data_IF_390191079418
#
_entry.id   IF_390191079418
#
_cell.length_a   1.000
_cell.length_b   1.000
_cell.length_c   1.000
_cell.angle_alpha   90.00
_cell.angle_beta   90.00
_cell.angle_gamma   90.00
#
_symmetry.space_group_name_H-M   'P 1'
#
loop_
_entity.id
_entity.type
_entity.pdbx_description
1 polymer ?
#
# COMPACT_ATOMS: atom_id res chain seq x y z
N UNK A 1 -10.83 19.30 8.67
CA UNK A 1 -8.97 19.00 7.76
C UNK A 1 -9.30 17.78 7.08
N UNK A 2 -9.66 17.51 5.91
CA UNK A 2 -9.85 16.40 5.21
C UNK A 2 -7.86 16.39 4.20
N UNK A 3 -7.33 15.21 5.07
CA UNK A 3 -6.11 15.14 4.79
C UNK A 3 -6.37 14.47 3.42
N UNK A 4 -5.96 15.90 2.64
CA UNK A 4 -5.83 14.63 1.06
C UNK A 4 -4.96 13.84 1.06
N UNK A 5 -3.88 13.36 1.65
CA UNK A 5 -2.75 12.44 1.09
C UNK A 5 -2.98 11.55 2.43
N UNK A 6 -4.49 11.19 3.14
CA UNK A 6 -4.31 10.08 3.80
C UNK A 6 -4.03 8.80 3.14
N UNK A 7 -3.06 7.64 3.49
CA UNK A 7 -3.05 6.62 2.37
C UNK A 7 -3.77 5.65 2.61
N UNK A 8 -5.20 6.46 3.03
CA UNK A 8 -6.33 4.96 3.18
C UNK A 8 -7.46 5.53 2.18
N UNK A 9 -6.72 6.41 1.13
CA UNK A 9 -7.77 6.17 -0.05
C UNK A 9 -7.89 4.63 -1.01
N UNK A 10 -8.49 4.00 -1.66
CA UNK A 10 -7.88 3.01 -2.40
C UNK A 10 -6.81 3.22 -3.64
N UNK A 11 -7.06 4.07 -3.80
CA UNK A 11 -6.16 4.12 -5.03
C UNK A 11 -4.37 4.50 -4.65
N UNK A 12 -4.64 5.29 -2.82
CA UNK A 12 -3.66 5.23 -2.30
C UNK A 12 -2.93 3.72 -2.07
N UNK A 13 -3.90 2.71 -1.60
CA UNK A 13 -3.26 1.26 -1.70
C UNK A 13 -2.86 0.55 -2.71
N UNK A 14 -3.59 0.40 -3.63
CA UNK A 14 -3.34 0.12 -4.79
C UNK A 14 -2.06 0.61 -5.60
N UNK A 15 -1.41 1.99 -5.11
CA UNK A 15 -0.20 2.40 -5.71
C UNK A 15 1.28 1.92 -4.64
N UNK A 16 0.70 2.20 -3.81
CA UNK A 16 1.62 0.85 -2.36
C UNK A 16 1.58 -0.14 -2.93
N UNK A 17 0.72 -1.07 -3.02
CA UNK A 17 0.92 -2.46 -3.60
C UNK A 17 1.36 -2.34 -5.07
N UNK A 18 1.27 -2.20 -5.94
CA UNK A 18 1.87 -2.05 -7.38
C UNK A 18 3.80 -1.73 -7.01
N UNK A 19 3.68 -0.75 -6.29
CA UNK A 19 5.18 -0.35 -6.33
C UNK A 19 5.97 -1.00 -5.69
N UNK A 20 5.00 -2.36 -4.44
CA UNK A 20 6.28 -3.50 -4.42
C UNK A 20 6.04 -4.59 -5.36
N UNK A 21 5.16 -4.93 -5.68
CA UNK A 21 4.95 -6.63 -6.20
C UNK A 21 5.49 -5.52 -7.96
N UNK A 22 4.97 -5.15 -8.40
CA UNK A 22 5.59 -4.67 -10.07
C UNK A 22 6.95 -3.91 -10.26
N UNK A 23 7.23 -3.07 -8.93
CA UNK A 23 8.51 -2.56 -9.33
C UNK A 23 9.61 -3.00 -8.13
N UNK A 24 9.10 -4.23 -7.60
CA UNK A 24 10.28 -5.11 -6.62
C UNK A 24 10.48 -4.13 -4.89
N UNK A 25 10.36 -3.31 -5.30
CA UNK A 25 10.59 -2.41 -4.07
C UNK A 25 10.17 -3.04 -2.83
N UNK A 26 11.37 -3.10 -2.19
CA UNK A 26 11.08 -3.39 -0.92
C UNK A 26 10.53 -3.21 0.39
N UNK A 27 9.30 -3.82 1.04
CA UNK A 27 8.35 -2.81 1.81
C UNK A 27 8.73 -2.03 2.70
N UNK A 28 10.06 -1.97 3.19
CA UNK A 28 10.87 -1.12 3.90
C UNK A 28 10.78 0.36 3.20
N UNK A 29 11.01 0.59 2.36
CA UNK A 29 11.29 1.50 1.16
C UNK A 29 9.69 2.08 0.73
N UNK A 30 8.50 0.93 0.58
CA UNK A 30 7.53 1.90 0.51
C UNK A 30 6.79 2.33 1.86
N UNK A 31 7.00 1.50 2.88
CA UNK A 31 6.25 2.03 4.27
C UNK A 31 7.11 3.44 4.31
N UNK A 32 8.58 3.52 4.41
CA UNK A 32 8.69 4.80 4.32
C UNK A 32 8.48 5.95 3.18
N UNK A 33 8.31 5.90 1.78
CA UNK A 33 7.57 6.76 0.96
C UNK A 33 5.97 6.97 1.24
N UNK A 34 5.16 6.15 1.70
CA UNK A 34 4.05 6.24 1.85
C UNK A 34 3.72 6.60 3.13
N UNK A 35 4.53 6.77 4.13
CA UNK A 35 4.54 7.30 5.51
C UNK A 35 3.63 6.41 6.46
N UNK A 36 3.86 5.17 5.83
CA UNK A 36 3.03 4.06 6.80
C UNK A 36 4.25 3.26 7.35
N UNK A 37 3.50 2.13 8.39
CA UNK A 37 4.43 1.37 8.82
C UNK A 37 4.81 -0.11 7.84
N UNK A 38 5.63 -0.56 7.74
CA UNK A 38 6.05 -1.62 7.35
C UNK A 38 4.79 -3.42 7.32
N UNK A 39 4.63 -3.18 8.91
CA UNK A 39 3.05 -4.25 8.88
C UNK A 39 1.85 -3.92 8.18
N UNK A 40 1.85 -2.61 7.78
CA UNK A 40 0.62 -1.98 7.17
C UNK A 40 0.56 -2.47 5.70
N UNK A 41 1.91 -2.14 5.03
CA UNK A 41 2.28 -2.45 3.83
C UNK A 41 1.95 -4.10 3.70
N UNK A 42 2.61 -5.08 4.56
CA UNK A 42 2.46 -6.00 4.41
C UNK A 42 0.68 -6.82 4.73
N UNK A 43 -0.52 -5.78 5.59
CA UNK A 43 -1.47 -6.00 5.26
C UNK A 43 -1.87 -6.25 3.67
N UNK A 44 -2.07 -4.89 3.63
CA UNK A 44 -2.49 -4.41 1.92
C UNK A 44 -2.06 -5.31 0.84
N UNK A 45 -0.81 -5.45 0.90
CA UNK A 45 -0.15 -6.63 -0.05
C UNK A 45 -0.45 -8.04 0.25
N UNK A 46 -0.65 -8.43 1.56
CA UNK A 46 -1.66 -9.62 1.80
C UNK A 46 -3.16 -10.16 0.75
N UNK A 47 -3.74 -8.77 1.56
CA UNK A 47 -5.83 -8.66 1.00
C UNK A 47 -5.35 -8.46 -0.48
N UNK A 48 -4.24 -8.16 -1.27
CA UNK A 48 -4.28 -7.96 -2.89
C UNK A 48 -4.33 -9.11 -2.96
N UNK A 49 -3.07 -9.87 -2.69
CA UNK A 49 -2.62 -11.18 -3.18
C UNK A 49 -4.18 -12.35 -2.91
N UNK A 50 -4.78 -11.73 -2.05
CA UNK A 50 -5.92 -12.88 -1.85
C UNK A 50 -7.66 -12.79 -2.73
N UNK A 51 -7.68 -11.22 -2.44
CA UNK A 51 -8.90 -10.57 -2.69
C UNK A 51 -8.83 -9.63 -4.01
N UNK A 52 -7.33 -9.06 -4.55
CA UNK A 52 -7.14 -8.29 -5.92
C UNK A 52 -7.32 -6.93 -5.49
N UNK A 53 -7.81 -6.63 -6.18
CA UNK A 53 -8.21 -4.58 -6.23
C UNK A 53 -9.62 -4.81 -5.73
N UNK A 54 -10.54 -5.99 -5.29
CA UNK A 54 -11.21 -5.61 -4.05
C UNK A 54 -10.93 -5.39 -2.89
N UNK A 55 -10.13 -5.99 -2.10
CA UNK A 55 -9.29 -6.61 -0.81
C UNK A 55 -8.55 -4.58 -0.77
N UNK A 56 -8.76 -3.50 -1.27
CA UNK A 56 -7.69 -3.01 -1.08
C UNK A 56 -8.55 -1.67 -0.56
#
# INVERSE_FOLDING_TARGET
MIHANAPLTPTGRLRMVTRHLSDGIPKSHVAAEFRVSRPTVTTWVTRYLAEGEEGL
#
